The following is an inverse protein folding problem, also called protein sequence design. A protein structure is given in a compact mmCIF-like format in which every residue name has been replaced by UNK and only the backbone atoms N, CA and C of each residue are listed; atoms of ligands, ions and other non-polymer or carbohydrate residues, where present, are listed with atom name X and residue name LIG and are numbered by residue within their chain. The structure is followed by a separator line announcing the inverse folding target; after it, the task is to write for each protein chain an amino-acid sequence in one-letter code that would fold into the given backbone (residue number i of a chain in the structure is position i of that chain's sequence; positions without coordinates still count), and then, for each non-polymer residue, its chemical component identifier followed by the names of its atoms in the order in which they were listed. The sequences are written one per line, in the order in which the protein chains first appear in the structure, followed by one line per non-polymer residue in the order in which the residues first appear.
data_IF_354961974835
#
_entry.id   IF_354961974835
#
_cell.length_a   1.000
_cell.length_b   1.000
_cell.length_c   1.000
_cell.angle_alpha   90.00
_cell.angle_beta   90.00
_cell.angle_gamma   90.00
#
_symmetry.space_group_name_H-M   'P 1'
#
loop_
_entity.id
_entity.type
_entity.pdbx_description
1 polymer ?
#
# COMPACT_ATOMS: atom_id res chain seq x y z
N UNK A 1 15.52 -22.39 -5.10
CA UNK A 1 15.08 -21.70 -4.39
C UNK A 1 14.49 -20.14 -5.27
N UNK A 2 13.34 -19.95 -5.16
CA UNK A 2 13.57 -18.79 -6.06
C UNK A 2 13.48 -17.87 -4.58
N UNK A 3 14.65 -16.75 -5.40
CA UNK A 3 14.96 -16.05 -4.56
C UNK A 3 13.81 -15.04 -3.90
N UNK A 4 13.72 -15.26 -2.55
CA UNK A 4 12.17 -14.19 -1.98
C UNK A 4 12.74 -12.98 -2.29
N UNK A 5 11.77 -12.28 -2.58
CA UNK A 5 11.69 -10.92 -2.34
C UNK A 5 12.60 -10.35 -1.57
N UNK A 6 13.08 -9.06 -1.59
CA UNK A 6 14.11 -8.31 -0.48
C UNK A 6 13.25 -7.87 0.45
N UNK A 7 13.23 -7.75 1.50
CA UNK A 7 12.24 -7.19 2.78
C UNK A 7 12.26 -5.67 2.55
N UNK A 8 13.49 -5.01 2.07
CA UNK A 8 12.78 -3.11 2.05
C UNK A 8 12.30 -3.22 0.78
N UNK A 9 12.22 -3.96 -0.29
CA UNK A 9 11.97 -4.00 -1.76
C UNK A 9 9.73 -4.49 -1.24
N UNK A 10 9.94 -4.96 -0.33
CA UNK A 10 8.55 -5.51 -0.01
C UNK A 10 8.12 -4.16 0.56
N UNK A 11 9.01 -3.93 1.70
CA UNK A 11 7.90 -2.61 2.62
C UNK A 11 8.35 -1.29 1.91
N UNK A 12 8.94 -1.03 0.44
CA UNK A 12 8.53 0.41 -0.47
C UNK A 12 7.54 -0.29 -0.83
N UNK A 13 6.99 -1.09 -1.50
CA UNK A 13 5.89 -1.12 -2.48
C UNK A 13 5.16 -1.29 -1.78
N UNK A 14 5.04 -1.70 -0.28
CA UNK A 14 3.90 -1.43 0.88
C UNK A 14 3.51 0.05 1.15
N UNK A 15 4.33 0.53 1.04
CA UNK A 15 4.81 2.02 1.58
C UNK A 15 3.62 2.44 0.58
N UNK A 16 4.37 3.01 -0.72
CA UNK A 16 3.83 3.02 -1.98
C UNK A 16 2.14 2.62 -2.09
N UNK A 17 1.83 1.69 -2.22
CA UNK A 17 0.92 1.41 -1.80
C UNK A 17 -0.62 1.45 -0.80
N UNK A 18 -0.12 1.84 0.38
CA UNK A 18 -0.44 2.50 1.31
C UNK A 18 -0.56 4.27 1.10
N UNK A 19 -0.10 4.78 0.29
CA UNK A 19 -0.09 6.19 0.05
C UNK A 19 -0.27 6.77 -0.94
N UNK A 20 -1.08 5.65 -1.55
CA UNK A 20 -1.39 5.50 -2.70
C UNK A 20 -2.83 6.68 -3.36
N UNK A 21 -2.33 7.09 -4.48
CA UNK A 21 -3.44 8.42 -4.74
C UNK A 21 -4.77 7.97 -5.06
N UNK A 22 -6.41 8.60 -4.43
CA UNK A 22 -6.99 7.86 -4.73
C UNK A 22 -7.39 7.96 -6.48
N UNK A 23 -7.90 6.19 -6.62
CA UNK A 23 -7.79 6.21 -8.10
C UNK A 23 -6.52 5.11 -8.78
N UNK A 24 -5.99 4.91 -7.76
CA UNK A 24 -4.52 4.02 -7.91
C UNK A 24 -4.96 2.87 -7.71
N UNK A 25 -5.03 1.50 -8.21
CA UNK A 25 -5.19 0.56 -8.08
C UNK A 25 -4.42 -0.34 -7.10
N UNK A 26 -4.37 -1.54 -6.66
CA UNK A 26 -3.53 -2.19 -6.27
C UNK A 26 -2.70 -3.46 -7.13
N UNK A 27 -3.53 -3.17 -8.08
CA UNK A 27 -3.31 -3.91 -9.57
C UNK A 27 -2.10 -2.85 -10.40
N UNK A 28 -2.44 -1.78 -10.45
CA UNK A 28 -1.67 -0.92 -11.44
C UNK A 28 0.08 -0.76 -10.74
N UNK A 29 -0.27 -0.86 -8.96
CA UNK A 29 0.97 -0.62 -8.39
C UNK A 29 1.46 -1.49 -8.73
N UNK A 30 0.73 -3.27 -8.41
CA UNK A 30 1.51 -4.55 -8.30
C UNK A 30 1.91 -4.78 -9.79
N UNK A 31 1.28 -4.02 -11.04
CA UNK A 31 2.13 -3.84 -12.55
C UNK A 31 3.42 -3.07 -12.54
N UNK A 32 3.38 -1.93 -12.24
CA UNK A 32 4.09 -1.28 -12.29
C UNK A 32 5.78 -1.27 -11.35
N UNK A 33 5.54 -2.67 -10.24
CA UNK A 33 6.74 -2.97 -9.28
C UNK A 33 7.45 -4.33 -9.52
N UNK A 34 6.17 -4.90 -11.10
CA UNK A 34 6.42 -6.30 -11.67
C UNK A 34 5.98 -7.28 -10.31
N UNK A 35 4.93 -6.83 -9.66
CA UNK A 35 4.69 -8.27 -8.39
C UNK A 35 3.44 -8.22 -8.53
N UNK A 36 3.03 -9.49 -8.28
CA UNK A 36 1.69 -10.33 -8.62
C UNK A 36 0.94 -9.32 -7.81
N UNK A 37 -0.15 -8.98 -7.98
CA UNK A 37 -1.13 -8.35 -7.47
C UNK A 37 -1.68 -9.01 -6.21
N UNK A 38 -1.66 -10.69 -5.90
CA UNK A 38 -2.41 -11.67 -4.83
C UNK A 38 -1.18 -11.34 -4.16
N UNK A 39 0.35 -10.90 -4.18
CA UNK A 39 1.45 -10.87 -3.53
C UNK A 39 1.28 -9.60 -2.47
N UNK A 40 1.00 -8.56 -3.11
CA UNK A 40 0.93 -7.22 -3.04
C UNK A 40 -0.39 -7.42 -1.64
N UNK A 41 -1.61 -7.77 -2.42
CA UNK A 41 -2.58 -7.87 -1.14
C UNK A 41 -2.04 -8.39 0.00
N UNK A 42 -1.17 -10.10 0.26
CA UNK A 42 -0.75 -10.69 1.32
C UNK A 42 0.47 -9.84 2.01
N UNK A 43 1.48 -8.55 1.70
CA UNK A 43 1.86 -7.83 2.08
C UNK A 43 1.29 -6.55 2.80
N UNK A 44 0.15 -6.54 2.25
CA UNK A 44 -0.89 -5.41 2.93
C UNK A 44 -1.73 -5.73 4.06
N UNK A 45 -1.74 -7.37 3.79
CA UNK A 45 -2.65 -7.57 4.90
C UNK A 45 -2.09 -7.97 5.96
N UNK A 46 -0.68 -8.13 5.95
CA UNK A 46 0.33 -8.43 6.86
C UNK A 46 1.01 -7.34 7.48
N UNK A 47 1.14 -6.38 6.94
CA UNK A 47 1.42 -5.17 7.45
C UNK A 47 -0.02 -4.17 8.28
N UNK A 48 -0.77 -4.36 7.80
CA UNK A 48 -2.02 -4.59 8.62
C UNK A 48 -1.95 -5.16 10.37
N UNK A 49 -1.96 -6.53 10.22
CA UNK A 49 -1.93 -7.20 11.16
C UNK A 49 -0.93 -6.80 12.13
N UNK A 50 0.52 -6.83 11.83
CA UNK A 50 1.53 -5.68 12.18
C UNK A 50 1.29 -4.47 12.91
N UNK A 51 0.97 -3.37 12.13
CA UNK A 51 0.36 -1.97 12.66
C UNK A 51 -1.13 -2.08 13.78
N UNK A 52 -1.92 -2.73 13.68
CA UNK A 52 -2.64 -3.34 14.84
C UNK A 52 -2.18 -4.39 16.08
N UNK A 53 -1.32 -4.61 15.86
CA UNK A 53 -0.10 -5.51 17.00
C UNK A 53 0.68 -4.04 17.55
N UNK A 54 1.11 -2.67 17.16
CA UNK A 54 1.64 -2.02 17.10
C UNK A 54 0.77 -0.60 17.36
N UNK A 55 0.83 -0.90 19.27
CA UNK A 55 0.23 0.54 19.35
C UNK A 55 0.94 1.85 18.99
N UNK A 56 0.53 2.34 17.88
CA UNK A 56 1.33 3.54 18.06
C UNK A 56 1.35 4.49 16.29
N UNK A 57 1.06 3.43 15.26
CA UNK A 57 1.48 4.30 13.98
C UNK A 57 -0.09 4.20 12.90
N UNK A 58 -0.78 3.53 12.79
CA UNK A 58 -1.79 3.58 11.37
C UNK A 58 -3.18 4.55 11.89
N UNK A 59 -3.07 6.11 11.41
CA UNK A 59 -3.75 7.05 11.06
C UNK A 59 -3.49 8.19 10.63
N UNK A 60 -2.51 7.71 9.32
CA UNK A 60 -2.47 9.12 8.85
C UNK A 60 -1.80 8.12 7.00
N UNK A 61 -2.61 7.84 6.23
CA UNK A 61 -3.63 8.99 5.25
C UNK A 61 -4.46 7.89 4.91
N UNK A 62 -5.50 7.55 5.21
CA UNK A 62 -6.97 6.90 4.72
C UNK A 62 -8.11 8.39 4.54
N UNK A 63 -7.58 8.70 3.68
CA UNK A 63 -8.68 9.93 2.92
C UNK A 63 -8.88 11.56 3.65
N UNK A 64 -7.84 12.27 2.90
CA UNK A 64 -7.79 13.54 3.02
C UNK A 64 -7.71 14.46 1.54
N UNK A 65 -8.24 13.80 0.75
CA UNK A 65 -7.82 14.24 -0.83
C UNK A 65 -9.31 14.07 -1.23
N UNK A 66 -10.51 14.69 -1.43
CA UNK A 66 -11.49 15.34 -2.22
C UNK A 66 -12.09 16.27 -2.10
N UNK A 67 -11.65 17.39 -1.23
CA UNK A 67 -12.61 19.04 -1.50
C UNK A 67 -12.09 19.47 -1.78
N UNK A 68 -11.18 19.64 -3.37
CA UNK A 68 -10.73 20.84 -3.95
C UNK A 68 -11.56 20.75 -5.38
N UNK A 69 -12.72 20.29 -5.50
CA UNK A 69 -13.31 20.63 -6.61
C UNK A 69 -14.90 21.43 -6.31
N UNK A 70 -15.06 22.45 -7.03
CA UNK A 70 -16.12 23.36 -6.53
C UNK A 70 -17.10 22.71 -7.70
N UNK A 71 -18.43 22.98 -7.43
CA UNK A 71 -18.67 23.95 -8.66
C UNK A 71 -19.90 24.95 -8.14
N UNK A 72 -19.93 26.13 -9.04
CA UNK A 72 -21.15 27.29 -8.86
C UNK A 72 -22.53 27.40 -8.61
#
# INVERSE_FOLDING_TARGET
MPKPYPREFREDVVSVARGREPGVTIERIAKDFGVHTMTLQKWLQRAAVDDGMRPGQSRTEGVELREARSPT
#
